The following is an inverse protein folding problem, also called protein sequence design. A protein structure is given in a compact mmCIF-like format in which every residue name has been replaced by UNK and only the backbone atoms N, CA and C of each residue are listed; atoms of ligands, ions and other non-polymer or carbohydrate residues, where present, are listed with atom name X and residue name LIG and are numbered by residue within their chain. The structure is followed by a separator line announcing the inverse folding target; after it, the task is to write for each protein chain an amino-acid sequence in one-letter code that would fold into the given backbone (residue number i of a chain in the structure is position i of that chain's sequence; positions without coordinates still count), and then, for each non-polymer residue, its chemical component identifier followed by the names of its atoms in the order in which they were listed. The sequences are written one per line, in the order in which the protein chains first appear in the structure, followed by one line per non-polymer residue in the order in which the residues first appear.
data_IF_293856088408
#
_entry.id   IF_293856088408
#
_cell.length_a   1.000
_cell.length_b   1.000
_cell.length_c   1.000
_cell.angle_alpha   90.00
_cell.angle_beta   90.00
_cell.angle_gamma   90.00
#
_symmetry.space_group_name_H-M   'P 1'
#
loop_
_entity.id
_entity.type
_entity.pdbx_description
1 polymer ?
#
# COMPACT_ATOMS: atom_id res chain seq x y z
N UNK A 1 2.58 36.95 3.60
CA UNK A 1 1.79 35.68 3.02
C UNK A 1 3.11 34.45 2.37
N UNK A 2 3.35 33.95 2.84
CA UNK A 2 4.18 32.62 1.93
C UNK A 2 4.15 32.28 0.97
N UNK A 3 5.01 31.75 -0.12
CA UNK A 3 4.90 31.19 -1.88
C UNK A 3 3.63 30.50 -1.70
N UNK A 4 4.18 29.40 -1.10
CA UNK A 4 3.35 28.47 -0.67
C UNK A 4 1.79 28.55 -0.48
N UNK A 5 1.40 29.52 0.38
CA UNK A 5 -0.42 30.19 0.73
C UNK A 5 -0.60 30.34 -0.83
N UNK A 6 0.01 31.19 -1.59
CA UNK A 6 -0.46 32.15 -2.35
C UNK A 6 -0.78 30.94 -3.69
N UNK A 7 0.24 29.65 -3.92
CA UNK A 7 0.36 28.68 -4.61
C UNK A 7 -1.28 27.73 -4.78
N UNK A 8 -1.36 27.81 -3.14
CA UNK A 8 -2.56 27.35 -2.81
C UNK A 8 -3.52 27.79 -2.99
N UNK A 9 -3.93 29.16 -3.43
CA UNK A 9 -5.04 29.88 -3.63
C UNK A 9 -5.33 29.96 -4.93
N UNK A 10 -3.88 29.99 -5.98
CA UNK A 10 -4.26 30.11 -7.16
C UNK A 10 -4.54 28.87 -8.04
N UNK A 11 -4.12 27.73 -7.51
CA UNK A 11 -4.42 26.56 -7.60
C UNK A 11 -6.25 26.03 -7.31
N UNK A 12 -6.34 26.68 -6.49
CA UNK A 12 -8.08 26.55 -5.47
C UNK A 12 -8.08 25.67 -4.34
N UNK A 13 -7.02 25.14 -3.93
CA UNK A 13 -6.38 23.85 -2.70
C UNK A 13 -6.95 24.90 -1.53
N UNK A 14 -7.77 25.13 -0.61
CA UNK A 14 -7.97 25.70 0.87
C UNK A 14 -7.46 24.73 2.30
N UNK A 15 -7.15 25.56 2.98
CA UNK A 15 -7.41 24.96 4.21
C UNK A 15 -8.46 23.84 4.68
N UNK A 16 -8.19 22.84 5.74
CA UNK A 16 -9.24 21.56 5.69
C UNK A 16 -8.78 21.21 6.95
N UNK A 17 -9.64 20.40 7.53
CA UNK A 17 -10.05 19.91 8.87
C UNK A 17 -9.55 18.21 8.69
N UNK A 18 -9.13 17.73 9.08
CA UNK A 18 -8.85 15.83 9.43
C UNK A 18 -10.34 15.42 9.39
N UNK A 19 -11.32 16.06 10.09
CA UNK A 19 -12.53 14.75 9.47
C UNK A 19 -13.06 15.29 7.99
N UNK A 20 -12.74 16.82 7.58
CA UNK A 20 -13.08 16.29 6.24
C UNK A 20 -12.41 16.01 5.23
N UNK A 21 -11.29 15.63 5.61
CA UNK A 21 -9.79 14.45 4.52
C UNK A 21 -10.37 13.29 4.83
N UNK A 22 -10.94 12.90 5.70
CA UNK A 22 -11.30 11.28 6.55
C UNK A 22 -12.86 11.18 5.67
N UNK A 23 -13.85 11.93 5.13
CA UNK A 23 -14.52 12.17 4.23
C UNK A 23 -14.39 11.96 2.74
N UNK A 24 -14.00 12.55 2.03
CA UNK A 24 -13.19 12.81 1.31
C UNK A 24 -12.35 11.12 0.64
N UNK A 25 -11.73 10.94 1.78
CA UNK A 25 -11.18 9.53 1.67
C UNK A 25 -12.23 8.53 1.78
N UNK A 26 -13.49 8.41 2.53
CA UNK A 26 -14.18 7.11 2.58
C UNK A 26 -14.88 7.64 1.51
N UNK A 27 -14.64 8.68 0.72
CA UNK A 27 -15.69 8.98 -0.80
C UNK A 27 -14.77 8.23 -2.15
N UNK A 28 -13.55 8.59 -2.10
CA UNK A 28 -13.37 8.39 -3.49
C UNK A 28 -11.77 7.20 -3.23
N UNK A 29 -11.01 7.15 -1.82
CA UNK A 29 -10.29 6.06 -1.52
C UNK A 29 -8.47 7.02 -1.93
N UNK A 30 -7.72 6.11 -1.50
CA UNK A 30 -6.10 6.58 -1.44
C UNK A 30 -5.33 5.01 -1.22
N UNK A 31 -4.00 5.51 -1.49
CA UNK A 31 -3.19 4.42 -1.13
C UNK A 31 -3.10 4.51 0.45
N UNK A 32 -2.45 3.19 0.97
CA UNK A 32 -2.54 3.04 2.39
C UNK A 32 -2.00 3.89 3.11
N UNK A 33 -0.44 4.60 2.62
CA UNK A 33 -0.22 5.95 3.21
C UNK A 33 -0.87 7.33 3.12
N UNK A 34 -2.03 7.05 2.65
CA UNK A 34 -3.16 8.41 3.04
C UNK A 34 -4.35 7.89 3.73
N UNK A 35 -4.19 6.73 4.32
CA UNK A 35 -5.43 6.46 4.87
C UNK A 35 -5.48 7.05 6.15
N UNK A 36 -6.58 7.65 6.69
CA UNK A 36 -7.32 8.28 7.69
C UNK A 36 -6.67 7.72 9.30
N UNK A 37 -7.11 6.56 8.95
CA UNK A 37 -6.51 5.70 10.53
C UNK A 37 -4.79 5.67 10.75
N UNK A 38 -3.87 5.56 9.76
CA UNK A 38 -2.84 6.11 9.86
C UNK A 38 -2.40 7.10 9.97
N UNK A 39 -2.90 8.31 9.32
CA UNK A 39 -2.89 9.29 9.91
C UNK A 39 -3.00 9.60 11.53
N UNK A 40 -4.01 9.36 12.13
CA UNK A 40 -4.73 9.28 13.43
C UNK A 40 -3.91 8.54 14.18
N UNK A 41 -3.52 7.73 13.60
CA UNK A 41 -2.49 6.89 14.56
C UNK A 41 -1.11 7.78 14.79
N UNK A 42 -0.20 7.99 13.63
CA UNK A 42 0.55 8.84 13.83
C UNK A 42 0.80 10.52 14.43
N UNK A 43 -0.74 10.85 14.33
CA UNK A 43 -1.01 12.28 15.67
C UNK A 43 -0.84 12.39 16.66
N UNK A 44 -1.61 10.78 16.97
CA UNK A 44 -2.07 10.55 18.36
C UNK A 44 -0.80 9.90 18.90
N UNK A 45 -0.06 9.11 18.11
CA UNK A 45 1.43 8.09 19.13
C UNK A 45 2.55 8.74 18.37
N UNK A 46 2.53 9.42 17.56
CA UNK A 46 3.95 10.22 17.44
C UNK A 46 3.99 11.73 17.12
N UNK A 47 3.58 12.42 17.81
CA UNK A 47 3.42 13.83 17.67
C UNK A 47 3.43 14.12 16.13
N UNK A 48 3.37 13.49 15.46
CA UNK A 48 3.53 14.35 13.47
C UNK A 48 2.22 15.62 13.11
N UNK A 49 2.89 16.40 12.68
CA UNK A 49 2.09 17.00 12.38
C UNK A 49 1.36 17.12 11.01
N UNK A 50 0.03 17.26 10.70
CA UNK A 50 -0.57 17.72 9.47
C UNK A 50 -0.79 18.71 9.30
N UNK A 51 -0.73 19.19 7.90
CA UNK A 51 -1.99 20.05 7.30
C UNK A 51 -2.63 19.17 6.29
N UNK A 52 -4.14 19.86 6.46
CA UNK A 52 -5.11 19.23 5.14
C UNK A 52 -5.69 20.22 4.18
N UNK A 53 -5.58 19.94 3.12
CA UNK A 53 -6.44 20.69 2.37
C UNK A 53 -7.46 20.25 1.11
N UNK A 54 -7.90 20.82 1.13
CA UNK A 54 -9.32 20.40 0.04
C UNK A 54 -9.50 21.20 -1.26
N UNK A 55 -10.17 20.70 -2.24
CA UNK A 55 -10.16 21.00 -3.56
C UNK A 55 -11.95 21.03 -3.56
N UNK A 56 -12.67 22.24 -3.71
CA UNK A 56 -13.68 22.46 -4.00
C UNK A 56 -13.89 23.00 -5.22
N UNK A 57 -15.06 22.50 -6.21
CA UNK A 57 -15.61 22.67 -7.01
C UNK A 57 -17.26 23.18 -7.60
N UNK A 58 -18.01 23.81 -7.50
CA UNK A 58 -19.63 23.48 -7.89
C UNK A 58 -20.34 23.73 -6.85
N UNK A 59 -19.69 23.98 -5.67
CA UNK A 59 -19.95 23.49 -4.54
C UNK A 59 -19.85 22.41 -3.75
N UNK A 60 -19.10 21.43 -4.26
CA UNK A 60 -18.96 19.92 -4.19
C UNK A 60 -17.48 19.74 -4.01
N UNK A 61 -16.96 19.11 -2.93
CA UNK A 61 -15.52 18.70 -2.85
C UNK A 61 -15.41 17.87 -3.47
N UNK A 62 -14.21 18.06 -4.60
CA UNK A 62 -13.65 16.98 -5.68
C UNK A 62 -12.76 16.42 -4.72
N UNK A 63 -12.08 16.78 -3.74
CA UNK A 63 -10.46 15.88 -3.69
C UNK A 63 -9.92 16.61 -2.56
N UNK A 64 -9.02 16.19 -1.41
CA UNK A 64 -7.82 16.56 -0.42
C UNK A 64 -6.86 15.97 -0.32
N UNK A 65 -5.83 16.73 0.54
CA UNK A 65 -5.06 15.93 0.67
C UNK A 65 -3.95 16.50 1.99
N UNK A 66 -3.10 16.32 2.48
CA UNK A 66 -2.33 16.54 3.45
C UNK A 66 -0.88 16.15 3.46
N UNK A 67 -0.03 17.47 3.97
CA UNK A 67 1.54 17.48 4.23
C UNK A 67 1.55 17.13 5.13
N UNK A 68 2.56 16.10 5.68
CA UNK A 68 3.17 15.59 6.86
C UNK A 68 4.37 16.43 7.14
N UNK A 69 4.48 16.79 7.96
CA UNK A 69 5.91 17.86 8.95
C UNK A 69 6.29 18.79 7.70
N UNK A 70 5.67 19.40 7.45
CA UNK A 70 5.93 20.40 6.55
C UNK A 70 6.74 19.85 5.74
N UNK A 71 6.91 18.92 5.11
CA UNK A 71 7.68 18.57 3.70
C UNK A 71 7.02 18.12 2.23
N UNK A 72 6.64 17.00 2.67
CA UNK A 72 5.66 16.30 1.48
C UNK A 72 4.33 15.66 1.46
N UNK A 73 3.42 15.62 0.28
CA UNK A 73 2.18 15.04 0.48
C UNK A 73 2.61 13.28 0.78
N UNK A 74 1.50 12.99 1.76
CA UNK A 74 1.70 11.76 2.02
C UNK A 74 2.37 11.45 3.42
N UNK A 75 2.65 10.22 3.89
CA UNK A 75 2.80 9.61 4.75
C UNK A 75 4.49 9.14 4.66
N UNK A 76 5.75 9.16 5.54
CA UNK A 76 7.00 8.62 4.69
C UNK A 76 7.81 8.30 6.40
N UNK A 77 7.55 7.22 6.20
CA UNK A 77 8.48 6.27 7.51
C UNK A 77 9.77 6.04 7.61
N UNK A 78 10.36 6.21 6.35
CA UNK A 78 11.69 5.74 6.44
C UNK A 78 12.12 4.32 6.91
N UNK A 79 10.71 3.24 6.65
CA UNK A 79 11.26 2.29 6.87
C UNK A 79 11.67 1.81 8.43
N UNK A 80 11.05 2.58 9.58
CA UNK A 80 10.74 2.52 10.79
C UNK A 80 9.60 1.67 10.99
N UNK A 81 8.32 1.96 9.94
CA UNK A 81 7.04 1.08 10.38
C UNK A 81 6.67 0.42 9.26
N UNK A 82 5.92 -0.51 9.15
CA UNK A 82 5.44 -2.11 7.84
C UNK A 82 4.80 -1.05 6.98
N UNK A 83 5.10 0.61 6.71
CA UNK A 83 4.33 1.24 5.88
C UNK A 83 4.95 1.57 4.08
N UNK A 84 4.59 0.90 3.04
CA UNK A 84 5.33 1.50 2.14
C UNK A 84 4.91 3.37 2.26
N UNK A 85 5.91 3.48 1.27
CA UNK A 85 5.49 4.87 0.52
C UNK A 85 6.14 5.06 -0.69
N UNK A 86 6.20 3.73 -1.70
CA UNK A 86 6.09 3.91 -2.95
C UNK A 86 5.37 4.34 -3.97
N UNK A 87 4.64 4.72 -3.77
CA UNK A 87 3.51 5.05 -4.67
C UNK A 87 2.24 6.33 -3.64
N UNK A 88 1.46 7.46 -4.19
CA UNK A 88 0.68 8.38 -3.17
C UNK A 88 -0.31 8.34 -4.30
N UNK A 89 -1.41 7.76 -3.84
CA UNK A 89 -3.21 7.76 -4.76
C UNK A 89 -3.97 8.74 -3.98
N UNK A 90 -3.89 10.10 -4.64
CA UNK A 90 -4.46 11.50 -3.54
C UNK A 90 -6.15 10.95 -3.53
N UNK A 91 -6.93 11.00 -2.77
CA UNK A 91 -8.42 10.52 -2.76
C UNK A 91 -8.73 11.98 -3.42
N UNK A 92 -9.25 11.89 -4.75
CA UNK A 92 -9.67 12.53 -5.53
C UNK A 92 -11.11 11.91 -6.42
N UNK A 93 -12.05 13.09 -6.80
CA UNK A 93 -12.65 12.80 -7.44
C UNK A 93 -12.67 12.26 -9.45
N UNK A 94 -12.84 11.08 -10.08
CA UNK A 94 -12.58 10.82 -10.96
C UNK A 94 -12.44 11.91 -12.51
N UNK A 95 -13.35 12.79 -12.12
CA UNK A 95 -13.73 13.87 -13.61
C UNK A 95 -12.70 15.11 -12.71
N UNK A 96 -12.33 15.16 -11.70
CA UNK A 96 -11.09 15.84 -11.14
C UNK A 96 -10.00 16.27 -12.38
N UNK A 97 -9.71 17.45 -12.65
CA UNK A 97 -8.96 18.07 -13.23
C UNK A 97 -8.01 19.38 -12.23
N UNK A 98 -6.81 19.01 -11.75
CA UNK A 98 -6.70 20.09 -11.20
C UNK A 98 -4.67 20.76 -11.35
N UNK A 99 -4.41 21.58 -10.57
CA UNK A 99 -2.68 21.43 -10.38
C UNK A 99 -2.25 21.24 -8.64
N UNK A 100 -1.47 20.64 -8.69
CA UNK A 100 -1.41 20.41 -7.30
C UNK A 100 0.06 20.90 -6.85
N UNK A 101 -0.40 22.10 -5.54
CA UNK A 101 0.43 23.35 -5.46
C UNK A 101 1.51 22.41 -4.45
N UNK A 102 1.53 21.45 -3.63
CA UNK A 102 2.61 20.84 -3.16
C UNK A 102 3.54 19.40 -3.56
N UNK A 103 4.73 19.25 -3.34
CA UNK A 103 5.79 18.56 -3.62
C UNK A 103 4.88 17.08 -2.91
N UNK A 104 5.22 16.21 -4.67
CA UNK A 104 5.37 14.94 -3.82
C UNK A 104 6.56 14.22 -5.63
N UNK A 105 7.11 12.86 -5.42
CA UNK A 105 7.70 12.39 -6.33
C UNK A 105 6.97 10.98 -6.25
N UNK A 106 6.18 10.45 -5.60
CA UNK A 106 5.41 9.34 -5.66
C UNK A 106 4.01 9.25 -6.26
N UNK A 107 3.30 10.41 -6.79
CA UNK A 107 2.26 10.40 -7.33
C UNK A 107 2.26 9.15 -8.33
N UNK A 108 0.87 8.50 -7.95
CA UNK A 108 0.36 7.33 -8.74
C UNK A 108 -0.24 7.68 -10.23
N UNK A 109 0.65 6.75 -11.20
CA UNK A 109 0.03 7.21 -12.61
C UNK A 109 -1.26 6.86 -12.65
N UNK A 110 -2.23 6.91 -12.06
CA UNK A 110 -4.08 6.83 -12.03
C UNK A 110 -4.17 8.52 -11.94
N UNK A 111 -3.29 9.39 -11.59
CA UNK A 111 -3.48 10.53 -11.76
C UNK A 111 -3.18 11.07 -12.73
N UNK A 112 -2.55 10.10 -13.99
CA UNK A 112 -2.16 10.78 -14.93
C UNK A 112 -2.73 11.79 -15.61
N UNK A 113 -4.37 11.73 -15.66
CA UNK A 113 -5.24 12.21 -16.58
C UNK A 113 -5.67 13.73 -15.69
N UNK A 114 -5.49 13.68 -14.34
CA UNK A 114 -6.19 14.61 -13.18
C UNK A 114 -5.18 15.60 -13.11
N UNK A 115 -3.81 15.43 -12.68
CA UNK A 115 -2.94 16.87 -12.43
C UNK A 115 -2.37 17.12 -13.43
N UNK A 116 -2.11 18.35 -13.80
CA UNK A 116 -1.71 18.72 -14.69
C UNK A 116 -0.52 19.24 -14.24
N UNK A 117 0.38 19.48 -13.48
CA UNK A 117 1.36 19.93 -13.55
C UNK A 117 1.91 18.38 -12.84
N UNK A 118 2.54 17.61 -13.61
CA UNK A 118 3.15 16.48 -12.76
C UNK A 118 3.69 16.26 -14.10
N UNK A 119 5.02 15.61 -14.31
CA UNK A 119 5.93 14.72 -15.21
C UNK A 119 6.24 13.54 -14.66
N UNK A 120 5.78 12.50 -15.56
CA UNK A 120 5.44 11.08 -15.41
C UNK A 120 7.30 10.18 -15.81
N UNK A 121 7.43 10.62 -16.79
CA UNK A 121 8.57 10.15 -17.52
C UNK A 121 10.29 10.28 -17.33
N UNK A 122 10.07 11.86 -16.99
CA UNK A 122 11.54 12.29 -17.18
C UNK A 122 12.75 12.36 -16.46
N UNK A 123 12.52 11.89 -15.14
CA UNK A 123 13.20 12.20 -13.97
C UNK A 123 13.70 11.17 -12.95
N UNK A 124 12.82 10.35 -13.00
CA UNK A 124 13.03 8.59 -12.30
C UNK A 124 12.70 7.72 -12.91
N UNK A 125 13.81 6.08 -12.96
CA UNK A 125 13.67 4.93 -12.89
C UNK A 125 12.62 4.55 -12.18
N UNK A 126 12.09 4.82 -11.58
CA UNK A 126 11.17 4.06 -10.17
C UNK A 126 9.75 3.96 -10.68
N UNK A 127 9.68 2.38 -10.79
CA UNK A 127 7.92 1.74 -11.18
C UNK A 127 7.23 1.27 -10.33
N UNK A 128 5.73 1.87 -10.02
CA UNK A 128 5.37 0.63 -8.69
C UNK A 128 5.00 0.10 -9.77
N UNK A 129 4.32 -1.52 -9.12
CA UNK A 129 3.54 -2.02 -10.25
C UNK A 129 2.27 -2.71 -8.97
N UNK A 130 1.19 -2.56 -10.30
CA UNK A 130 -0.11 -3.27 -9.78
C UNK A 130 -0.48 -4.29 -10.57
N UNK A 131 -1.01 -5.18 -9.96
CA UNK A 131 -1.48 -6.54 -10.17
C UNK A 131 -2.12 -6.77 -11.40
N UNK A 132 -1.88 -7.11 -12.39
CA UNK A 132 -2.60 -7.34 -13.90
C UNK A 132 -4.47 -7.60 -12.65
N UNK A 133 -5.50 -7.36 -13.90
CA UNK A 133 -6.78 -7.33 -13.72
C UNK A 133 -6.76 -9.10 -14.12
N UNK A 134 -6.60 -9.77 -14.77
CA UNK A 134 -6.38 -11.03 -14.70
C UNK A 134 -5.01 -11.94 -15.38
N UNK A 135 -5.01 -13.21 -14.90
CA UNK A 135 -3.59 -14.10 -15.38
C UNK A 135 -4.41 -15.09 -15.98
N UNK A 136 -3.24 -15.31 -17.11
CA UNK A 136 -3.51 -16.26 -18.00
C UNK A 136 -3.72 -17.83 -17.48
N UNK A 137 -5.02 -18.58 -18.45
CA UNK A 137 -5.30 -19.78 -17.86
C UNK A 137 -4.10 -21.03 -17.48
N UNK A 138 -2.84 -21.10 -17.83
CA UNK A 138 -1.77 -21.43 -17.68
C UNK A 138 -0.78 -20.83 -16.62
N UNK A 139 -0.89 -19.88 -16.11
CA UNK A 139 -0.10 -19.02 -15.05
C UNK A 139 -1.44 -19.81 -13.67
N UNK A 140 -2.46 -19.60 -13.54
CA UNK A 140 -3.91 -19.69 -12.60
C UNK A 140 -3.47 -21.37 -12.37
N UNK A 141 -3.29 -22.30 -13.72
CA UNK A 141 -2.92 -23.56 -13.44
C UNK A 141 -1.71 -24.08 -12.65
N UNK A 142 -0.38 -22.96 -13.06
CA UNK A 142 0.41 -23.46 -12.49
C UNK A 142 0.60 -23.20 -11.38
N UNK A 143 -0.28 -21.79 -10.64
CA UNK A 143 -0.50 -21.80 -8.86
C UNK A 143 -0.50 -22.72 -8.53
N UNK A 144 -1.86 -23.10 -8.65
CA UNK A 144 -2.98 -24.08 -8.21
C UNK A 144 -2.31 -25.61 -8.22
N UNK A 145 -1.14 -25.83 -9.11
CA UNK A 145 -0.36 -26.91 -9.10
C UNK A 145 0.32 -26.75 -7.79
N UNK A 146 1.14 -25.87 -7.73
CA UNK A 146 1.97 -25.68 -6.22
C UNK A 146 1.30 -25.95 -5.57
N UNK A 147 0.14 -24.82 -5.04
CA UNK A 147 -0.50 -24.71 -3.98
C UNK A 147 -1.09 -26.71 -3.25
N UNK A 148 -1.31 -27.24 -4.54
CA UNK A 148 -1.69 -28.56 -3.99
C UNK A 148 -0.51 -29.34 -3.56
N UNK A 149 0.53 -28.78 -4.13
CA UNK A 149 1.94 -30.16 -3.68
C UNK A 149 2.43 -29.36 -2.53
N UNK A 150 2.09 -28.40 -2.28
CA UNK A 150 2.61 -27.18 -0.94
C UNK A 150 1.89 -27.93 0.49
N UNK A 151 0.27 -28.55 -0.26
CA UNK A 151 -0.66 -28.90 0.60
C UNK A 151 -0.23 -30.54 1.51
N UNK A 152 0.30 -31.28 0.01
CA UNK A 152 0.56 -33.07 0.31
C UNK A 152 1.66 -32.73 0.89
N UNK A 153 2.28 -31.71 1.02
CA UNK A 153 3.82 -31.72 1.99
C UNK A 153 3.72 -30.76 3.46
N UNK A 154 1.84 -31.11 4.00
CA UNK A 154 1.82 -30.90 5.02
C UNK A 154 1.68 -29.26 5.54
N UNK A 155 1.55 -29.03 4.03
CA UNK A 155 1.38 -26.84 4.14
C UNK A 155 0.12 -26.84 4.37
N UNK A 156 -0.26 -25.81 5.27
CA UNK A 156 -1.02 -25.08 6.03
C UNK A 156 -1.51 -23.61 5.28
N UNK A 157 -2.50 -22.78 6.05
CA UNK A 157 -2.91 -21.77 5.52
C UNK A 157 -3.78 -21.14 6.49
N UNK A 158 -3.40 -19.95 7.36
CA UNK A 158 -4.24 -19.12 8.71
C UNK A 158 -4.22 -17.85 7.93
N UNK A 159 -5.96 -17.15 7.97
CA UNK A 159 -5.77 -15.56 7.95
C UNK A 159 -5.18 -14.99 8.89
N UNK A 160 -4.66 -13.87 8.29
CA UNK A 160 -3.90 -13.13 9.09
C UNK A 160 -4.85 -12.55 10.03
N UNK A 161 -6.38 -12.35 9.74
CA UNK A 161 -7.44 -11.93 10.55
C UNK A 161 -7.94 -12.78 11.86
N UNK A 162 -7.17 -14.07 11.86
CA UNK A 162 -7.27 -15.02 13.21
C UNK A 162 -5.71 -15.11 13.57
N UNK A 163 -4.64 -13.89 13.97
CA UNK A 163 -3.96 -14.25 14.86
C UNK A 163 -3.71 -12.93 15.38
N UNK A 164 -3.19 -13.05 16.67
CA UNK A 164 -2.99 -11.75 17.31
C UNK A 164 -1.81 -10.54 17.04
N UNK A 165 -1.93 -9.70 17.54
CA UNK A 165 -0.63 -8.79 16.98
C UNK A 165 0.72 -9.24 17.08
N UNK A 166 0.87 -9.61 18.37
CA UNK A 166 2.07 -9.87 19.12
C UNK A 166 2.55 -11.57 18.50
N UNK A 167 1.61 -12.25 18.09
CA UNK A 167 1.87 -13.57 17.32
C UNK A 167 2.31 -12.62 15.44
N UNK A 168 1.78 -12.08 15.16
CA UNK A 168 2.30 -11.55 13.68
C UNK A 168 3.48 -10.91 13.36
N UNK A 169 3.55 -10.08 14.64
CA UNK A 169 5.04 -9.75 14.82
C UNK A 169 6.11 -10.46 15.37
N UNK A 170 6.04 -11.87 16.08
CA UNK A 170 6.88 -12.62 16.38
C UNK A 170 6.99 -13.28 14.95
N UNK A 171 6.06 -13.85 14.13
CA UNK A 171 6.22 -14.14 13.22
C UNK A 171 6.96 -13.67 11.87
N UNK A 172 6.59 -12.41 11.64
CA UNK A 172 7.29 -11.52 11.07
C UNK A 172 8.64 -11.47 10.71
N UNK A 173 9.31 -11.07 11.99
CA UNK A 173 10.67 -11.18 12.30
C UNK A 173 11.42 -12.21 12.51
N UNK A 174 10.49 -13.16 12.76
CA UNK A 174 11.55 -14.85 12.65
C UNK A 174 11.15 -14.67 11.52
N UNK A 175 10.58 -15.06 10.67
CA UNK A 175 10.90 -15.03 8.51
C UNK A 175 11.98 -13.99 8.12
N UNK A 176 11.22 -12.69 8.56
CA UNK A 176 12.51 -11.71 8.10
C UNK A 176 14.29 -12.38 8.30
N UNK A 177 14.34 -12.00 9.48
CA UNK A 177 15.38 -12.44 9.77
C UNK A 177 16.06 -14.01 8.90
N UNK A 178 15.25 -14.71 8.88
CA UNK A 178 15.62 -16.34 8.22
C UNK A 178 15.84 -15.68 7.03
N UNK A 179 14.96 -15.11 6.45
CA UNK A 179 15.17 -14.28 4.59
C UNK A 179 16.51 -13.70 4.41
N UNK A 180 16.75 -12.60 5.21
CA UNK A 180 17.97 -11.94 4.96
C UNK A 180 19.38 -11.74 6.10
N UNK A 181 19.28 -12.59 6.93
CA UNK A 181 19.86 -12.44 8.35
C UNK A 181 19.80 -11.85 9.19
N UNK A 182 20.68 -11.73 10.34
CA UNK A 182 20.36 -11.06 11.58
C UNK A 182 21.51 -9.85 11.38
N UNK A 183 21.92 -9.45 10.15
CA UNK A 183 22.41 -8.30 9.85
C UNK A 183 21.73 -6.88 9.19
N UNK A 184 20.53 -7.95 8.33
CA UNK A 184 19.82 -6.84 7.83
C UNK A 184 18.83 -6.32 8.69
N UNK A 185 18.63 -5.15 9.21
CA UNK A 185 17.23 -4.49 9.51
C UNK A 185 16.28 -4.42 9.26
N UNK A 186 15.33 -5.23 9.99
CA UNK A 186 13.81 -5.60 10.29
C UNK A 186 13.40 -3.99 10.82
N UNK A 187 11.90 -3.95 10.60
CA UNK A 187 11.25 -2.80 11.44
C UNK A 187 11.76 -3.10 13.19
N UNK A 188 12.31 -1.86 13.69
CA UNK A 188 11.90 -2.02 15.70
C UNK A 188 10.78 -3.10 15.95
N UNK A 189 10.92 -4.00 16.81
CA UNK A 189 10.10 -4.73 17.29
C UNK A 189 8.96 -4.07 18.05
N UNK A 190 8.99 -3.12 18.60
CA UNK A 190 7.92 -2.02 19.56
C UNK A 190 6.86 -1.09 18.30
N UNK A 191 7.76 -1.02 17.56
CA UNK A 191 7.12 -0.04 16.25
C UNK A 191 5.99 -1.05 15.67
N UNK A 192 6.58 -2.03 15.12
CA UNK A 192 5.74 -3.14 14.61
C UNK A 192 4.32 -3.99 15.13
N UNK A 193 4.74 -4.22 16.43
CA UNK A 193 3.94 -4.66 17.15
C UNK A 193 2.83 -3.69 17.67
N UNK A 194 2.85 -2.52 17.93
CA UNK A 194 2.15 -0.82 18.08
C UNK A 194 1.48 -1.01 16.95
N UNK A 195 2.00 -1.03 15.91
CA UNK A 195 1.25 -1.05 14.22
C UNK A 195 0.09 -1.68 14.01
N UNK A 196 0.58 -3.08 14.00
CA UNK A 196 -0.03 -3.77 14.47
C UNK A 196 -1.70 -3.79 15.37
N UNK A 197 -1.32 -3.82 16.51
CA UNK A 197 -2.11 -3.81 17.55
C UNK A 197 -3.42 -2.80 17.58
N UNK A 198 -2.96 -1.52 16.95
CA UNK A 198 -3.69 -0.31 16.71
C UNK A 198 -4.56 -0.46 14.91
N UNK A 199 -3.93 -0.97 13.84
CA UNK A 199 -4.10 -0.71 12.87
C UNK A 199 -4.34 -2.31 12.16
N UNK A 200 -5.02 -3.14 13.31
CA UNK A 200 -5.16 -4.64 12.80
C UNK A 200 -6.01 -4.81 11.64
N UNK A 201 -7.05 -3.88 12.14
CA UNK A 201 -8.43 -3.83 10.76
C UNK A 201 -8.07 -3.75 9.70
N UNK A 202 -6.71 -2.94 9.16
CA UNK A 202 -6.49 -2.69 8.19
C UNK A 202 -4.94 -3.86 7.96
N UNK A 203 -4.88 -5.30 8.06
CA UNK A 203 -4.21 -5.97 7.76
C UNK A 203 -4.99 -7.18 6.97
N UNK A 204 -4.73 -7.64 6.14
CA UNK A 204 -5.40 -8.41 5.00
C UNK A 204 -4.08 -9.38 4.63
N UNK A 205 -4.77 -10.64 4.07
CA UNK A 205 -4.48 -12.10 3.53
C UNK A 205 -3.94 -12.88 4.89
N UNK A 206 -3.06 -14.08 4.07
CA UNK A 206 -2.67 -15.29 5.04
C UNK A 206 -1.11 -15.59 5.23
N UNK A 207 -1.07 -16.37 6.33
CA UNK A 207 -0.15 -16.39 6.60
C UNK A 207 0.57 -18.36 5.95
N UNK A 208 1.34 -18.98 5.60
CA UNK A 208 1.46 -20.25 4.97
C UNK A 208 2.45 -20.96 6.75
N UNK A 209 1.93 -22.14 6.55
CA UNK A 209 2.53 -23.01 7.44
C UNK A 209 3.36 -23.99 6.67
N UNK A 210 4.07 -25.22 7.21
CA UNK A 210 4.38 -26.23 6.95
C UNK A 210 4.70 -27.08 8.10
N UNK A 211 3.84 -28.25 8.75
CA UNK A 211 3.93 -28.60 10.13
C UNK A 211 3.93 -28.05 11.02
N UNK A 212 2.74 -27.16 11.41
CA UNK A 212 2.99 -25.98 12.08
C UNK A 212 3.52 -24.78 12.34
N UNK A 213 4.72 -24.77 11.72
CA UNK A 213 6.11 -23.83 11.32
C UNK A 213 5.71 -22.54 10.27
N UNK A 214 5.41 -21.36 10.60
CA UNK A 214 5.39 -20.48 9.78
C UNK A 214 6.49 -20.46 8.62
N UNK A 215 6.34 -20.52 7.45
CA UNK A 215 7.17 -20.47 6.47
C UNK A 215 6.93 -18.91 5.26
N UNK A 216 5.76 -18.58 5.47
CA UNK A 216 5.84 -17.16 4.37
C UNK A 216 4.51 -16.22 5.02
N UNK A 217 4.69 -15.05 5.12
CA UNK A 217 3.96 -13.71 5.45
C UNK A 217 4.69 -12.62 4.88
N UNK A 218 3.56 -11.80 4.03
CA UNK A 218 2.99 -10.65 3.61
C UNK A 218 2.58 -9.81 3.98
N UNK A 219 3.05 -8.82 4.38
CA UNK A 219 2.31 -7.78 4.79
C UNK A 219 1.87 -6.78 4.09
N UNK A 220 0.87 -7.30 4.18
CA UNK A 220 -0.60 -6.44 3.20
C UNK A 220 -1.52 -5.52 3.88
N UNK A 221 -1.83 -4.78 3.65
CA UNK A 221 -2.39 -3.56 4.10
C UNK A 221 -3.57 -3.14 3.28
N UNK A 222 -4.87 -2.74 3.82
CA UNK A 222 -5.95 -2.54 2.94
C UNK A 222 -6.76 -1.43 3.23
N UNK A 223 -6.78 -0.47 2.36
CA UNK A 223 -7.15 0.80 1.94
C UNK A 223 -9.16 0.44 1.28
N UNK A 224 -9.42 1.21 1.88
CA UNK A 224 -11.13 0.88 1.56
C UNK A 224 -11.94 1.88 1.71
N UNK A 225 -12.57 2.16 0.11
CA UNK A 225 -13.12 3.28 -0.03
C UNK A 225 -14.55 2.84 -0.64
N UNK A 226 -15.57 4.21 -0.69
CA UNK A 226 -17.04 4.19 -2.18
C UNK A 226 -16.55 3.04 -2.78
N UNK A 227 -15.29 3.60 -3.65
CA UNK A 227 -15.43 3.20 -4.91
C UNK A 227 -13.92 1.91 -5.39
N UNK A 228 -13.41 2.40 -4.13
CA UNK A 228 -12.05 1.05 -4.55
C UNK A 228 -11.60 0.50 -3.53
N UNK A 229 -11.09 -0.58 -3.51
CA UNK A 229 -10.55 -1.20 -2.57
C UNK A 229 -8.61 -1.20 -2.65
N UNK A 230 -7.48 -0.38 -2.39
CA UNK A 230 -5.95 -0.63 -2.32
C UNK A 230 -5.82 -1.31 -1.29
N UNK A 231 -4.75 -2.63 -2.13
CA UNK A 231 -4.22 -3.04 -1.19
C UNK A 231 -2.72 -2.80 -1.81
N UNK A 232 -1.87 -2.73 -0.23
CA UNK A 232 -0.28 -2.88 -0.70
C UNK A 232 0.37 -3.88 -0.15
N UNK A 233 1.01 -4.20 -0.72
CA UNK A 233 2.22 -5.69 0.51
C UNK A 233 3.88 -4.55 0.53
N UNK A 234 3.18 -3.92 1.92
CA UNK A 234 4.43 -2.84 2.12
C UNK A 234 5.93 -3.97 2.63
N UNK A 235 6.14 -4.71 2.70
CA UNK A 235 6.95 -6.27 2.98
C UNK A 235 6.90 -7.65 2.84
N UNK A 236 7.90 -8.57 2.61
CA UNK A 236 7.53 -9.72 2.48
C UNK A 236 8.50 -10.92 3.32
N UNK A 237 8.28 -11.58 4.16
CA UNK A 237 9.27 -12.59 4.42
C UNK A 237 8.68 -14.41 4.20
N UNK A 238 9.89 -14.92 3.81
CA UNK A 238 9.73 -16.63 3.43
C UNK A 238 10.98 -17.07 4.84
N UNK A 239 10.56 -18.16 4.88
CA UNK A 239 12.21 -19.29 5.29
C UNK A 239 12.66 -19.74 4.51
N UNK A 240 13.99 -20.12 4.65
CA UNK A 240 14.86 -20.25 3.30
C UNK A 240 14.90 -21.62 3.00
N UNK A 241 14.82 -21.98 4.01
CA UNK A 241 14.58 -23.77 3.95
C UNK A 241 12.87 -24.70 2.94
N UNK A 242 11.69 -23.46 3.01
CA UNK A 242 11.19 -23.84 2.49
C UNK A 242 10.85 -23.02 0.92
N UNK A 243 11.69 -22.69 0.12
CA UNK A 243 12.20 -21.97 -0.84
C UNK A 243 11.76 -23.47 -2.42
N UNK A 244 11.82 -24.44 -2.33
CA UNK A 244 11.68 -25.48 -2.88
C UNK A 244 10.37 -25.67 -2.98
N UNK A 245 9.60 -24.83 -2.53
CA UNK A 245 7.81 -25.49 -2.08
C UNK A 245 7.20 -24.07 -2.75
N UNK A 246 8.18 -23.18 -3.20
CA UNK A 246 7.88 -21.99 -3.43
C UNK A 246 6.35 -20.99 -3.16
N UNK A 247 7.11 -21.15 -1.56
CA UNK A 247 5.77 -20.38 -0.69
C UNK A 247 5.48 -18.62 -0.86
N UNK A 248 6.15 -18.11 -1.69
CA UNK A 248 6.37 -16.61 -1.81
C UNK A 248 5.20 -16.45 -2.76
N UNK A 249 5.71 -17.49 -3.67
CA UNK A 249 4.56 -17.44 -5.55
C UNK A 249 2.81 -17.78 -5.01
N UNK A 250 2.94 -19.01 -4.01
CA UNK A 250 1.89 -19.36 -3.30
C UNK A 250 1.41 -18.33 -2.32
N UNK A 251 1.40 -17.98 -1.61
CA UNK A 251 1.36 -16.88 -0.73
C UNK A 251 0.69 -15.43 -1.47
N UNK A 252 1.13 -14.86 -2.68
CA UNK A 252 0.86 -13.87 -3.69
C UNK A 252 -0.12 -14.30 -4.25
N UNK A 253 -0.49 -15.44 -4.78
CA UNK A 253 -1.41 -15.87 -5.39
C UNK A 253 -2.65 -16.16 -4.67
N UNK A 254 -2.31 -16.60 -3.80
CA UNK A 254 -3.75 -16.64 -2.55
C UNK A 254 -4.12 -15.04 -2.16
N UNK A 255 -3.36 -14.53 -1.78
CA UNK A 255 -3.34 -12.90 -1.37
C UNK A 255 -4.05 -12.02 -2.09
N UNK A 256 -3.91 -12.28 -3.71
CA UNK A 256 -4.42 -11.54 -5.21
C UNK A 256 -5.99 -12.36 -4.82
N UNK A 257 -5.78 -13.65 -5.11
CA UNK A 257 -7.29 -14.26 -4.99
C UNK A 257 -8.59 -13.44 -4.14
N UNK A 258 -7.84 -14.00 -2.97
CA UNK A 258 -8.34 -13.16 -1.54
C UNK A 258 -9.35 -11.97 -1.77
N UNK A 259 -8.00 -10.92 -2.34
CA UNK A 259 -8.30 -9.60 -2.83
C UNK A 259 -9.43 -9.25 -3.80
N UNK A 260 -9.47 -10.12 -5.23
CA UNK A 260 -10.46 -10.39 -6.04
C UNK A 260 -11.69 -10.59 -5.19
N UNK A 261 -11.72 -11.57 -4.42
CA UNK A 261 -13.27 -12.39 -4.35
C UNK A 261 -13.85 -11.15 -2.92
N UNK A 262 -13.05 -10.65 -2.69
CA UNK A 262 -13.56 -9.50 -1.28
C UNK A 262 -13.88 -8.15 -2.23
N UNK A 263 -13.12 -7.41 -3.42
CA UNK A 263 -14.08 -6.59 -3.87
C UNK A 263 -14.83 -6.83 -4.85
N UNK A 264 -15.17 -8.11 -5.68
CA UNK A 264 -16.00 -8.64 -6.43
C UNK A 264 -17.17 -8.81 -5.55
N UNK A 265 -17.35 -8.92 -3.86
CA UNK A 265 -18.57 -8.98 -2.90
C UNK A 265 -19.17 -7.84 -2.88
N UNK A 266 -18.22 -6.73 -2.44
CA UNK A 266 -18.38 -5.58 -2.36
C UNK A 266 -18.20 -4.29 -3.67
N UNK A 267 -18.77 -4.93 -4.89
CA UNK A 267 -19.01 -4.19 -6.43
C UNK A 267 -17.48 -2.95 -6.65
N UNK A 268 -16.52 -3.14 -5.84
CA UNK A 268 -15.57 -2.58 -5.76
C UNK A 268 -14.18 -2.79 -6.63
N UNK A 269 -13.95 -1.69 -7.22
CA UNK A 269 -12.51 -1.81 -8.05
C UNK A 269 -11.37 -2.65 -7.05
N UNK A 270 -10.55 -3.75 -7.70
CA UNK A 270 -9.26 -3.76 -7.05
C UNK A 270 -8.10 -2.92 -7.69
N UNK A 271 -7.04 -2.45 -6.44
CA UNK A 271 -6.20 -1.91 -6.69
C UNK A 271 -5.16 -2.59 -5.98
N UNK A 272 -4.59 -3.14 -6.43
CA UNK A 272 -3.09 -4.85 -5.48
C UNK A 272 -1.70 -3.80 -5.76
N UNK A 273 -1.23 -2.97 -5.10
CA UNK A 273 0.32 -2.63 -5.18
C UNK A 273 0.70 -3.96 -4.85
N UNK A 274 1.89 -4.05 -5.39
CA UNK A 274 3.30 -4.88 -4.64
C UNK A 274 4.54 -4.72 -4.62
N UNK A 275 4.64 -3.13 -4.77
CA UNK A 275 5.53 -2.26 -4.54
C UNK A 275 6.67 -1.61 -6.01
N UNK A 276 7.95 -1.30 -5.43
CA UNK A 276 8.20 -0.50 -6.59
C UNK A 276 9.34 -2.15 -6.84
N UNK A 277 9.17 -1.94 -8.65
CA UNK A 277 10.33 -2.80 -9.65
C UNK A 277 11.61 -2.25 -9.21
N UNK A 278 12.05 -3.45 -9.13
CA UNK A 278 14.04 -3.59 -8.82
C UNK A 278 14.66 -4.26 -9.67
N UNK A 279 15.84 -4.41 -10.18
CA UNK A 279 16.34 -5.34 -11.23
C UNK A 279 16.70 -6.49 -10.36
N UNK A 280 16.19 -6.87 -9.13
CA UNK A 280 16.39 -8.00 -8.38
C UNK A 280 14.75 -8.67 -8.07
N UNK A 281 13.95 -7.89 -8.19
CA UNK A 281 12.67 -8.39 -8.12
C UNK A 281 12.01 -8.19 -9.56
N UNK A 282 12.66 -8.35 -11.25
CA UNK A 282 12.04 -8.98 -12.30
C UNK A 282 10.86 -9.75 -11.90
N UNK A 283 11.04 -10.56 -11.33
CA UNK A 283 9.50 -11.82 -11.14
C UNK A 283 8.46 -10.76 -11.27
N UNK A 284 8.06 -9.37 -10.21
CA UNK A 284 6.97 -8.98 -10.27
C UNK A 284 6.13 -8.57 -11.44
N UNK A 285 7.05 -8.54 -12.82
CA UNK A 285 6.43 -8.16 -14.12
C UNK A 285 5.16 -9.67 -14.29
N UNK A 286 5.53 -10.93 -13.93
CA UNK A 286 4.73 -12.18 -14.09
C UNK A 286 3.36 -11.64 -13.42
N UNK A 287 3.34 -11.08 -12.12
CA UNK A 287 2.22 -10.56 -11.75
C UNK A 287 1.81 -9.29 -11.95
N UNK A 288 2.32 -8.17 -12.07
CA UNK A 288 1.98 -6.92 -12.36
C UNK A 288 2.79 -5.90 -13.68
N UNK A 289 1.65 -5.34 -13.89
CA UNK A 289 2.22 -4.11 -15.03
C UNK A 289 2.52 -2.94 -13.81
N UNK A 290 4.18 -2.89 -14.41
CA UNK A 290 4.87 -1.92 -13.77
C UNK A 290 4.51 -0.60 -14.64
N UNK A 291 4.23 0.80 -13.45
CA UNK A 291 4.37 1.87 -14.43
C UNK A 291 5.11 3.06 -13.77
N UNK A 292 5.47 4.54 -14.20
CA UNK A 292 6.00 5.00 -13.22
C UNK A 292 5.44 6.17 -12.74
N UNK A 293 6.04 6.21 -11.60
CA UNK A 293 5.60 7.55 -10.39
C UNK A 293 5.64 8.81 -11.40
N UNK A 294 4.70 9.32 -10.83
CA UNK A 294 4.79 11.17 -11.20
C UNK A 294 5.47 11.99 -10.06
N UNK A 295 6.25 13.14 -10.45
CA UNK A 295 6.49 14.11 -9.68
C UNK A 295 5.80 15.70 -9.86
N UNK A 296 5.05 16.04 -8.97
CA UNK A 296 4.43 17.13 -9.03
C UNK A 296 5.72 18.64 -9.55
N UNK A 297 5.30 19.42 -10.30
CA UNK A 297 5.88 20.73 -10.39
C UNK A 297 5.74 21.59 -9.56
N UNK A 298 6.24 22.54 -8.64
CA UNK A 298 6.03 23.13 -7.84
C UNK A 298 6.37 24.69 -7.98
#
# INVERSE_FOLDING_TARGET
MKIQEVKRILTRWQPSSFTLYREVFTQYGGSINMHPDIVDYFMKRHNWHFKFFHYKEDDKIKGAYFICNDQNIGILTRRTFPLSSDEILIPMAPDLRCFLPDRTNRLSALHQPQIRNAIWKLTRKKQNCLVKEAFSSKFEKTRRNEYQRFLKKGGSVKSVADCSSDELTHIFIELFRSRFGNTSSCYPADNLANFFSQLHHLLFGHILYIEGIPCAFDIVLKSESQMNVYFDVSNGAIKNECRPLSPGSILMWLNINRARHYCQERQKKLLFSIGILKPEWEYKRMWSTPYFTGKSIC
#
